data_IF_117407421873
#
_entry.id   IF_117407421873
#
_cell.length_a   1.000
_cell.length_b   1.000
_cell.length_c   1.000
_cell.angle_alpha   90.00
_cell.angle_beta   90.00
_cell.angle_gamma   90.00
#
_symmetry.space_group_name_H-M   'P 1'
#
loop_
_entity.id
_entity.type
_entity.pdbx_description
1 polymer ?
#
# COMPACT_ATOMS: atom_id res chain seq x y z
N UNK A 1 4.35 -4.11 -22.79
CA UNK A 1 3.62 -3.84 -21.62
C UNK A 1 4.29 -3.29 -20.43
N UNK A 2 5.10 -1.93 -20.91
CA UNK A 2 6.24 -1.04 -19.78
C UNK A 2 5.81 -1.13 -18.29
N UNK A 3 6.28 -1.77 -17.48
CA UNK A 3 5.85 -1.49 -16.27
C UNK A 3 6.41 -0.09 -15.87
N UNK A 4 5.52 0.80 -16.04
CA UNK A 4 5.91 2.51 -15.43
C UNK A 4 5.91 2.12 -14.06
N UNK A 5 7.12 2.35 -13.39
CA UNK A 5 7.85 2.45 -12.13
C UNK A 5 6.43 3.54 -11.40
N UNK A 6 6.22 2.81 -10.57
CA UNK A 6 5.83 3.93 -9.40
C UNK A 6 6.37 5.45 -8.79
N UNK A 7 7.81 5.27 -8.76
CA UNK A 7 8.37 6.30 -8.94
C UNK A 7 8.60 7.66 -9.86
N UNK A 8 8.59 6.80 -11.54
CA UNK A 8 7.97 7.74 -12.36
C UNK A 8 6.79 8.63 -12.62
N UNK A 9 5.84 8.11 -11.56
CA UNK A 9 4.46 8.35 -11.34
C UNK A 9 4.43 9.82 -10.15
N UNK A 10 4.79 9.14 -9.22
CA UNK A 10 5.82 9.92 -8.28
C UNK A 10 5.98 11.42 -8.29
N UNK A 11 7.17 11.05 -9.36
CA UNK A 11 8.30 12.27 -9.91
C UNK A 11 7.10 13.10 -10.86
N UNK A 12 6.51 12.59 -11.64
CA UNK A 12 5.72 13.43 -12.24
C UNK A 12 4.54 14.44 -11.60
N UNK A 13 3.92 13.67 -10.63
CA UNK A 13 3.31 14.26 -9.53
C UNK A 13 3.62 15.72 -9.17
N UNK A 14 5.00 15.96 -8.30
CA UNK A 14 5.36 16.41 -7.84
C UNK A 14 5.80 17.55 -8.50
N UNK A 15 6.71 17.41 -10.13
CA UNK A 15 6.80 18.29 -11.30
C UNK A 15 5.21 19.12 -11.38
N UNK A 16 4.15 18.09 -11.90
CA UNK A 16 2.89 19.04 -12.14
C UNK A 16 2.43 20.28 -10.83
N UNK A 17 2.83 19.45 -9.61
CA UNK A 17 2.26 20.37 -8.21
C UNK A 17 3.49 21.76 -8.02
N UNK A 18 4.52 21.70 -8.89
CA UNK A 18 5.71 22.77 -8.77
C UNK A 18 5.26 23.70 -9.90
N UNK A 19 4.92 22.84 -11.07
CA UNK A 19 4.74 23.78 -12.11
C UNK A 19 3.23 24.74 -11.87
N UNK A 20 2.21 23.91 -10.92
CA UNK A 20 0.91 25.16 -10.69
C UNK A 20 1.00 25.99 -9.62
N UNK A 21 2.46 25.89 -9.22
CA UNK A 21 2.46 26.41 -7.76
C UNK A 21 3.09 28.06 -8.04
N UNK A 22 3.99 27.43 -9.27
CA UNK A 22 4.69 28.71 -10.19
C UNK A 22 3.99 29.45 -10.89
N UNK A 23 2.77 28.79 -11.42
CA UNK A 23 2.13 29.64 -12.69
C UNK A 23 1.27 30.70 -11.69
N UNK A 24 1.20 32.10 -12.16
CA UNK A 24 0.83 33.49 -11.70
C UNK A 24 -0.35 33.45 -12.13
N UNK A 25 -0.85 33.02 -12.89
CA UNK A 25 -2.64 32.20 -13.58
C UNK A 25 -3.07 31.52 -12.83
N UNK A 26 -2.89 30.80 -12.13
CA UNK A 26 -3.42 30.07 -10.73
C UNK A 26 -3.73 30.98 -9.82
N UNK A 27 -4.85 31.38 -9.06
CA UNK A 27 -5.29 31.80 -7.80
C UNK A 27 -4.69 31.38 -6.72
N UNK A 28 -4.85 31.65 -5.69
CA UNK A 28 -3.99 31.31 -4.53
C UNK A 28 -4.53 29.81 -3.90
N UNK A 29 -6.36 30.08 -3.97
CA UNK A 29 -7.32 29.28 -3.33
C UNK A 29 -7.10 27.82 -4.12
N UNK A 30 -6.65 28.14 -5.42
CA UNK A 30 -6.02 26.49 -6.43
C UNK A 30 -4.98 26.09 -5.94
N UNK A 31 -3.74 27.00 -5.39
CA UNK A 31 -2.57 26.79 -5.07
C UNK A 31 -3.00 25.45 -3.87
N UNK A 32 -3.59 26.55 -2.76
CA UNK A 32 -3.85 25.58 -1.44
C UNK A 32 -4.17 24.31 -1.57
N UNK A 33 -5.98 24.15 -2.64
CA UNK A 33 -6.56 23.06 -2.94
C UNK A 33 -5.04 21.78 -3.29
N UNK A 34 -4.57 22.05 -4.47
CA UNK A 34 -3.27 21.62 -4.78
C UNK A 34 -2.80 20.96 -3.97
N UNK A 35 -2.03 21.81 -3.04
CA UNK A 35 -0.55 21.65 -2.20
C UNK A 35 -1.92 20.64 -0.83
N UNK A 36 -2.81 20.98 -0.35
CA UNK A 36 -3.62 20.21 0.33
C UNK A 36 -4.17 18.80 0.18
N UNK A 37 -4.32 18.79 -1.29
CA UNK A 37 -4.89 17.39 -1.64
C UNK A 37 -3.83 16.22 -1.92
N UNK A 38 -2.65 17.00 -2.61
CA UNK A 38 -1.29 16.19 -2.60
C UNK A 38 -0.67 15.58 -0.92
N UNK A 39 -0.92 16.65 -0.17
CA UNK A 39 -0.91 16.05 1.56
C UNK A 39 -1.41 15.10 1.65
N UNK A 40 -2.89 14.75 1.10
CA UNK A 40 -3.91 13.63 1.62
C UNK A 40 -3.43 12.53 0.83
N UNK A 41 -3.23 12.83 -0.20
CA UNK A 41 -2.70 11.57 -0.92
C UNK A 41 -1.52 10.97 -0.65
N UNK A 42 -0.84 11.64 -0.29
CA UNK A 42 0.58 11.41 0.22
C UNK A 42 0.05 9.96 1.70
N UNK A 43 -0.66 11.27 2.49
CA UNK A 43 -1.19 10.58 3.79
C UNK A 43 -1.94 9.03 3.74
N UNK A 44 -3.15 9.17 2.57
CA UNK A 44 -3.64 7.31 2.20
C UNK A 44 -2.32 6.84 1.38
N UNK A 45 -1.57 7.31 0.55
CA UNK A 45 -0.58 5.86 0.40
C UNK A 45 0.33 5.29 1.60
N UNK A 46 0.62 6.15 2.35
CA UNK A 46 0.93 6.10 3.49
C UNK A 46 0.66 5.04 4.69
N UNK A 47 -0.71 5.01 4.48
CA UNK A 47 -1.71 4.02 5.43
C UNK A 47 -2.31 2.89 4.81
N UNK A 48 -1.92 3.01 3.63
CA UNK A 48 -1.92 1.79 2.99
C UNK A 48 -1.21 1.23 2.60
N UNK A 49 0.49 1.34 2.43
CA UNK A 49 1.36 0.99 3.04
C UNK A 49 1.75 -0.25 4.17
N UNK A 50 1.24 1.00 5.29
CA UNK A 50 1.40 0.80 6.05
C UNK A 50 0.38 -1.22 6.84
N UNK A 51 -0.54 -0.60 5.99
CA UNK A 51 -1.52 -1.97 6.10
C UNK A 51 -0.99 -3.06 5.23
N UNK A 52 -0.42 -2.58 3.74
CA UNK A 52 -0.18 -3.79 2.99
C UNK A 52 1.16 -4.11 3.88
N UNK A 53 1.93 -3.49 4.71
CA UNK A 53 3.00 -4.50 5.82
C UNK A 53 2.34 -5.20 6.84
N UNK A 54 1.27 -4.63 7.12
CA UNK A 54 0.74 -6.04 8.20
C UNK A 54 -0.06 -6.59 7.53
N UNK A 55 -0.67 -6.96 6.48
CA UNK A 55 -1.25 -7.91 6.35
C UNK A 55 -0.27 -9.34 5.80
N UNK A 56 0.74 -8.23 4.82
CA UNK A 56 2.31 -9.45 4.73
C UNK A 56 2.76 -9.76 5.86
N UNK A 57 2.89 -9.50 7.09
CA UNK A 57 3.10 -9.70 8.25
C UNK A 57 2.62 -11.05 8.82
N UNK A 58 1.00 -10.96 8.73
CA UNK A 58 0.05 -11.68 9.41
C UNK A 58 -0.08 -13.09 7.93
N UNK A 59 0.58 -12.86 6.85
CA UNK A 59 0.32 -14.35 6.12
C UNK A 59 1.46 -14.71 5.88
N UNK A 60 2.70 -14.22 6.61
CA UNK A 60 4.15 -14.55 6.86
C UNK A 60 3.91 -15.64 8.54
N UNK A 61 3.20 -15.27 9.42
CA UNK A 61 2.50 -16.23 10.39
C UNK A 61 2.28 -17.84 9.72
N UNK A 62 3.28 -18.38 10.36
CA UNK A 62 3.07 -20.68 9.73
C UNK A 62 1.73 -20.85 10.38
N UNK A 63 0.72 -21.00 9.42
CA UNK A 63 -0.16 -21.52 10.03
C UNK A 63 0.20 -22.84 10.67
N UNK A 64 -0.39 -23.08 12.24
CA UNK A 64 -0.43 -23.97 13.35
C UNK A 64 -0.58 -25.09 12.32
N UNK A 65 0.60 -26.16 12.19
CA UNK A 65 0.98 -27.13 11.49
C UNK A 65 -0.15 -27.97 12.10
N UNK A 66 -1.29 -28.61 11.11
CA UNK A 66 -2.46 -30.04 12.24
C UNK A 66 -1.59 -30.74 11.96
N UNK A 67 -1.61 -31.11 13.28
CA UNK A 67 -0.57 -32.55 13.82
C UNK A 67 -1.61 -33.69 12.70
N UNK A 68 -0.86 -33.70 12.08
CA UNK A 68 -1.44 -35.38 11.48
C UNK A 68 -2.55 -36.12 12.04
N UNK A 69 -3.57 -36.07 12.08
CA UNK A 69 -5.11 -37.05 13.01
C UNK A 69 -3.94 -38.34 13.13
N UNK A 70 -3.52 -39.06 14.29
CA UNK A 70 -3.46 -40.24 14.64
C UNK A 70 -4.06 -41.09 13.91
N UNK A 71 -3.98 -41.69 13.09
CA UNK A 71 -5.03 -42.66 12.67
C UNK A 71 -5.28 -44.04 13.32
N UNK A 72 -6.69 -43.96 14.16
CA UNK A 72 -7.14 -44.88 15.30
C UNK A 72 -6.36 -46.47 14.78
N UNK A 73 -5.89 -46.53 15.62
CA UNK A 73 -5.17 -48.25 16.23
C UNK A 73 -5.98 -48.81 15.85
N UNK A 74 -6.54 -49.80 15.03
CA UNK A 74 -7.26 -50.69 15.33
C UNK A 74 -7.17 -51.59 16.44
N UNK A 75 -7.51 -51.71 17.42
CA UNK A 75 -7.54 -52.80 18.61
C UNK A 75 -8.13 -54.32 17.64
N UNK A 76 -6.49 -54.72 17.52
CA UNK A 76 -6.84 -56.18 17.24
C UNK A 76 -7.36 -56.31 18.76
N UNK A 77 -8.42 -57.36 18.97
CA UNK A 77 -8.45 -58.47 20.29
C UNK A 77 -8.55 -59.37 19.82
N UNK A 78 -7.38 -60.17 20.41
CA UNK A 78 -7.31 -61.29 20.54
C UNK A 78 -8.37 -61.92 21.34
#
# INVERSE_FOLDING_TARGET
MAKMSWAAYGLGVVVVVVLVLMSSEVGVLLKSIVVAGTLFVGAVVAALNEIAQALGARSAEPLPTRRPAEAPRTRERA
#
